data_IF_280643956357
#
_entry.id   IF_280643956357
#
_cell.length_a   1.000
_cell.length_b   1.000
_cell.length_c   1.000
_cell.angle_alpha   90.00
_cell.angle_beta   90.00
_cell.angle_gamma   90.00
#
_symmetry.space_group_name_H-M   'P 1'
#
loop_
_entity.id
_entity.type
_entity.pdbx_description
1 polymer ?
#
# COMPACT_ATOMS: atom_id res chain seq x y z
N UNK A 1 -92.05 40.52 11.81
CA UNK A 1 -91.39 41.08 13.38
C UNK A 1 -90.18 41.04 13.62
N UNK A 2 -89.47 42.37 13.10
CA UNK A 2 -88.60 42.85 14.53
C UNK A 2 -87.53 42.21 14.69
N UNK A 3 -86.28 42.08 15.30
CA UNK A 3 -85.38 43.34 15.30
C UNK A 3 -84.05 42.86 15.11
N UNK A 4 -83.18 43.66 14.30
CA UNK A 4 -81.88 43.61 14.27
C UNK A 4 -81.84 43.86 15.61
N UNK A 5 -79.48 44.26 16.17
CA UNK A 5 -78.57 44.08 15.99
C UNK A 5 -77.79 43.62 17.39
N UNK A 6 -76.63 43.21 17.06
CA UNK A 6 -75.95 44.38 17.96
C UNK A 6 -74.02 43.74 17.30
N UNK A 7 -73.18 44.40 17.00
CA UNK A 7 -72.20 43.94 16.13
C UNK A 7 -71.12 44.15 17.46
N UNK A 8 -70.43 43.25 17.54
CA UNK A 8 -69.17 43.04 18.17
C UNK A 8 -67.66 42.91 17.39
N UNK A 9 -67.32 44.34 17.61
CA UNK A 9 -65.87 45.01 16.81
C UNK A 9 -64.37 43.93 17.57
N UNK A 10 -64.32 42.90 16.70
CA UNK A 10 -62.95 42.35 17.64
C UNK A 10 -61.92 42.69 16.99
N UNK A 11 -61.14 43.65 17.93
CA UNK A 11 -59.38 44.78 17.37
C UNK A 11 -58.66 43.04 17.68
N UNK A 12 -58.10 42.55 16.31
CA UNK A 12 -57.05 42.08 16.16
C UNK A 12 -55.96 42.72 16.20
N UNK A 13 -54.96 42.19 17.41
CA UNK A 13 -53.67 43.01 17.72
C UNK A 13 -53.02 41.92 17.14
N UNK A 14 -52.46 42.57 15.99
CA UNK A 14 -51.26 41.85 15.36
C UNK A 14 -49.61 42.11 15.75
N UNK A 15 -49.91 41.36 16.79
CA UNK A 15 -48.04 41.04 17.39
C UNK A 15 -47.56 40.91 15.93
N UNK A 16 -46.46 42.27 15.61
CA UNK A 16 -45.34 41.40 14.81
C UNK A 16 -43.72 41.20 15.69
N UNK A 17 -43.91 39.84 15.25
CA UNK A 17 -42.38 39.24 15.61
C UNK A 17 -41.66 39.66 14.02
N UNK A 18 -40.89 40.90 14.69
CA UNK A 18 -39.23 40.93 13.86
C UNK A 18 -38.88 39.66 14.53
N UNK A 19 -38.57 38.84 13.71
CA UNK A 19 -37.43 37.51 13.83
C UNK A 19 -35.89 38.96 13.01
N UNK A 20 -35.25 39.22 13.89
CA UNK A 20 -34.19 39.61 13.53
C UNK A 20 -33.27 38.53 12.97
N UNK A 21 -33.02 38.10 11.66
CA UNK A 21 -31.86 37.50 10.90
C UNK A 21 -30.89 38.06 11.18
N UNK A 22 -29.62 37.25 12.41
CA UNK A 22 -28.65 37.76 12.54
C UNK A 22 -28.13 36.40 10.99
N UNK A 23 -26.87 37.48 10.36
CA UNK A 23 -26.23 36.87 9.50
C UNK A 23 -25.48 35.44 10.26
N UNK A 24 -26.00 34.47 10.26
CA UNK A 24 -24.82 32.88 10.60
C UNK A 24 -23.56 33.24 9.84
N UNK A 25 -22.54 34.00 10.72
CA UNK A 25 -21.13 34.08 10.27
C UNK A 25 -20.78 32.54 10.02
N UNK A 26 -20.27 32.17 9.47
CA UNK A 26 -19.94 30.83 9.32
C UNK A 26 -18.31 30.76 10.03
N UNK A 27 -17.98 30.37 10.57
CA UNK A 27 -16.58 30.34 11.26
C UNK A 27 -16.53 29.64 10.59
N UNK A 28 -15.30 30.30 9.61
CA UNK A 28 -14.56 29.16 8.68
C UNK A 28 -12.97 28.66 9.87
N UNK A 29 -13.60 27.30 10.33
CA UNK A 29 -12.38 27.13 11.15
C UNK A 29 -11.62 26.70 10.10
N UNK A 30 -10.44 27.88 10.33
CA UNK A 30 -9.32 28.00 9.73
C UNK A 30 -8.29 26.24 10.18
N UNK A 31 -8.94 25.44 9.52
CA UNK A 31 -7.68 24.65 9.30
C UNK A 31 -7.07 25.15 7.97
N UNK A 32 -6.14 26.14 7.94
CA UNK A 32 -5.27 25.81 7.16
C UNK A 32 -4.21 24.86 7.36
N UNK A 33 -4.20 23.73 6.51
CA UNK A 33 -3.68 22.36 6.96
C UNK A 33 -2.02 23.03 6.73
N UNK A 34 -1.93 22.83 7.37
CA UNK A 34 0.07 23.04 7.59
C UNK A 34 0.23 21.41 7.28
N UNK A 35 0.95 21.35 6.17
CA UNK A 35 1.39 20.66 5.10
C UNK A 35 1.72 19.64 6.37
N UNK A 36 1.67 18.09 6.37
CA UNK A 36 2.25 17.50 7.29
C UNK A 36 3.80 17.42 6.64
N UNK A 37 4.65 17.25 8.20
CA UNK A 37 5.69 17.52 8.01
C UNK A 37 6.11 16.25 7.50
N UNK A 38 7.30 16.29 6.78
CA UNK A 38 7.44 15.31 4.98
C UNK A 38 7.87 14.18 6.47
N UNK A 39 7.48 12.86 5.99
CA UNK A 39 7.84 11.44 7.06
C UNK A 39 8.66 11.01 6.71
N UNK A 40 9.48 10.28 7.69
CA UNK A 40 11.01 9.81 7.10
C UNK A 40 11.05 8.39 5.88
N UNK A 41 11.96 8.84 5.44
CA UNK A 41 12.11 7.84 4.40
C UNK A 41 11.47 6.29 5.13
N UNK A 42 10.41 6.03 3.76
CA UNK A 42 10.02 4.26 4.20
C UNK A 42 11.29 3.84 4.03
N UNK A 43 12.16 3.30 5.07
CA UNK A 43 13.37 2.43 4.90
C UNK A 43 12.70 0.98 4.94
N UNK A 44 12.91 0.46 3.86
CA UNK A 44 11.92 -0.98 3.77
C UNK A 44 12.66 -1.84 2.63
N UNK A 45 12.79 -3.31 2.68
CA UNK A 45 12.60 -4.26 2.16
C UNK A 45 11.40 -4.80 1.65
N UNK A 46 11.37 -5.59 0.17
CA UNK A 46 10.23 -6.13 -0.24
C UNK A 46 10.15 -6.82 -1.38
N UNK A 47 9.55 -8.09 -1.75
CA UNK A 47 9.60 -8.45 -3.01
C UNK A 47 8.58 -8.91 -3.36
N UNK A 48 8.20 -8.56 -4.23
CA UNK A 48 7.15 -9.18 -5.32
C UNK A 48 7.62 -10.63 -5.73
N UNK A 49 6.12 -11.35 -6.17
CA UNK A 49 6.15 -12.70 -6.53
C UNK A 49 4.95 -13.35 -7.49
N UNK A 50 5.46 -14.27 -8.08
CA UNK A 50 3.94 -14.85 -9.31
C UNK A 50 4.16 -16.21 -9.34
N UNK A 51 3.55 -17.22 -8.52
CA UNK A 51 3.64 -18.55 -9.38
C UNK A 51 2.77 -18.72 -10.40
N UNK A 52 3.41 -19.31 -11.76
CA UNK A 52 2.73 -19.59 -12.83
C UNK A 52 2.01 -21.35 -12.46
N UNK A 53 2.21 -22.00 -11.33
CA UNK A 53 1.17 -22.99 -11.18
C UNK A 53 0.13 -22.82 -10.67
N UNK A 54 0.27 -21.50 -10.09
CA UNK A 54 -1.83 -21.59 -9.29
C UNK A 54 -1.90 -20.05 -9.57
N UNK A 55 -0.75 -19.25 -10.73
CA UNK A 55 -1.67 -17.89 -10.98
C UNK A 55 -1.67 -17.03 -9.52
N UNK A 56 -1.20 -17.50 -8.79
CA UNK A 56 -1.13 -16.11 -7.55
C UNK A 56 0.03 -15.02 -7.91
N UNK A 57 -0.51 -14.04 -7.67
CA UNK A 57 0.96 -12.42 -7.91
C UNK A 57 0.17 -12.33 -6.56
N UNK A 58 1.52 -11.12 -5.91
CA UNK A 58 1.38 -10.63 -4.72
C UNK A 58 3.08 -10.29 -3.97
N UNK A 59 2.96 -10.34 -2.91
CA UNK A 59 4.29 -9.17 -2.27
C UNK A 59 4.62 -9.75 -0.78
N UNK A 60 5.64 -9.34 -0.34
CA UNK A 60 6.14 -9.02 0.92
C UNK A 60 6.70 -8.29 1.59
N UNK A 61 6.76 -7.43 2.48
CA UNK A 61 7.43 -6.22 2.87
C UNK A 61 7.92 -6.84 4.40
N UNK A 62 8.99 -6.03 4.88
CA UNK A 62 9.40 -5.38 6.02
C UNK A 62 9.97 -4.19 6.19
N UNK A 63 9.30 -3.18 7.72
CA UNK A 63 10.23 -2.02 7.62
C UNK A 63 10.56 -1.75 9.32
N UNK A 64 11.13 -0.66 9.39
CA UNK A 64 11.54 0.23 10.66
C UNK A 64 10.31 1.24 10.64
N UNK A 65 9.12 1.14 10.19
CA UNK A 65 7.79 1.99 10.31
C UNK A 65 6.72 1.33 10.79
N UNK A 66 5.99 1.90 11.50
CA UNK A 66 4.66 1.52 12.06
C UNK A 66 3.58 1.27 10.55
N UNK A 67 3.13 -0.35 10.85
CA UNK A 67 2.04 -0.48 9.65
C UNK A 67 2.62 -0.30 8.26
N UNK A 68 3.60 -0.99 7.70
CA UNK A 68 4.34 -0.56 6.54
C UNK A 68 3.45 -1.34 4.95
N UNK A 69 2.82 -2.10 5.52
CA UNK A 69 1.27 -3.01 4.74
C UNK A 69 0.84 -1.74 3.73
N UNK A 70 0.40 -0.79 4.88
CA UNK A 70 -0.80 0.39 4.34
C UNK A 70 -0.43 1.37 3.00
N UNK A 71 1.07 0.97 2.89
CA UNK A 71 1.53 1.68 1.58
C UNK A 71 2.42 1.48 0.98
N UNK A 72 2.71 0.02 1.21
CA UNK A 72 3.77 -0.82 0.28
C UNK A 72 2.90 -1.37 -0.68
N UNK A 73 2.29 -2.27 -0.19
CA UNK A 73 1.94 -3.44 -1.21
C UNK A 73 0.48 -3.44 -2.06
N UNK A 74 0.72 -3.47 -2.99
CA UNK A 74 -0.73 -3.67 -4.02
C UNK A 74 -0.73 -4.56 -5.12
N UNK A 75 -1.84 -5.18 -5.40
CA UNK A 75 -2.31 -5.89 -5.89
C UNK A 75 -3.50 -6.66 -6.95
N UNK A 76 -3.48 -7.13 -7.50
CA UNK A 76 -5.18 -7.58 -8.17
C UNK A 76 -4.74 -8.57 -8.90
N UNK A 77 -6.06 -9.40 -8.82
CA UNK A 77 -5.84 -10.72 -9.58
C UNK A 77 -6.05 -11.07 -10.86
N UNK A 78 -5.12 -11.65 -11.62
CA UNK A 78 -4.87 -11.64 -12.95
C UNK A 78 -4.67 -10.56 -13.81
N UNK A 79 -4.34 -9.58 -13.02
CA UNK A 79 -3.20 -8.09 -13.41
C UNK A 79 -1.85 -8.23 -13.25
N UNK A 80 -1.42 -8.50 -11.40
CA UNK A 80 -0.26 -8.09 -11.24
C UNK A 80 -0.27 -7.35 -9.70
N UNK A 81 1.05 -6.89 -9.31
CA UNK A 81 1.78 -6.71 -8.22
C UNK A 81 2.15 -5.31 -8.25
N UNK A 82 2.23 -4.53 -7.70
CA UNK A 82 3.26 -3.25 -7.18
C UNK A 82 4.01 -3.33 -5.64
N UNK A 83 5.10 -2.59 -5.56
CA UNK A 83 5.55 -2.22 -4.03
C UNK A 83 5.90 -0.82 -4.52
N UNK A 84 5.76 -0.41 -3.64
CA UNK A 84 5.90 1.50 -2.87
C UNK A 84 6.76 1.78 -2.22
N UNK A 85 8.03 2.86 -1.66
CA UNK A 85 9.10 2.86 -0.89
C UNK A 85 10.30 3.71 -0.91
N UNK A 86 10.49 4.07 -0.40
CA UNK A 86 11.77 5.06 0.20
C UNK A 86 11.56 6.78 0.01
N UNK A 87 11.49 7.10 -0.41
CA UNK A 87 10.11 8.65 -0.80
C UNK A 87 9.54 8.18 -1.42
N UNK A 88 8.78 8.04 -0.44
CA UNK A 88 7.82 7.14 -0.88
C UNK A 88 6.55 8.18 -1.68
N UNK A 89 5.49 7.73 -3.15
CA UNK A 89 4.42 8.12 -3.08
C UNK A 89 3.12 6.83 -3.13
N UNK A 90 2.15 7.01 -2.65
CA UNK A 90 1.94 5.54 -2.48
C UNK A 90 1.05 5.66 -4.01
N UNK A 91 0.07 6.89 -4.39
CA UNK A 91 -0.02 6.38 -5.98
C UNK A 91 0.69 6.00 -6.93
N UNK A 92 1.80 5.86 -7.08
CA UNK A 92 2.60 4.94 -8.04
C UNK A 92 1.41 3.20 -7.65
N UNK A 93 1.15 2.90 -6.86
CA UNK A 93 0.62 1.60 -6.58
C UNK A 93 -0.29 1.57 -7.03
N UNK A 94 -1.62 2.36 -7.11
CA UNK A 94 -2.92 2.18 -8.20
C UNK A 94 -2.71 2.52 -9.85
N UNK A 95 -1.77 3.52 -9.83
CA UNK A 95 -1.26 4.03 -10.97
C UNK A 95 -0.96 2.69 -11.81
N UNK A 96 0.19 1.71 -11.35
CA UNK A 96 0.78 0.60 -11.90
C UNK A 96 0.16 -0.36 -12.19
N UNK A 97 -1.18 -0.93 -10.89
CA UNK A 97 -2.03 -2.00 -11.47
C UNK A 97 -3.01 -1.52 -12.80
N UNK A 98 -3.42 -0.05 -13.12
CA UNK A 98 -4.11 0.26 -13.66
C UNK A 98 -3.72 0.48 -15.14
N UNK A 99 -2.20 0.57 -15.55
CA UNK A 99 -1.55 0.59 -16.52
C UNK A 99 -1.16 -1.12 -16.91
N UNK A 100 -0.97 -2.12 -15.22
CA UNK A 100 -0.61 -3.58 -16.02
C UNK A 100 -1.84 -3.95 -16.51
N UNK A 101 -3.02 -3.65 -16.14
CA UNK A 101 -4.69 -4.05 -16.06
C UNK A 101 -4.80 -3.42 -17.70
N UNK A 102 -4.18 -2.24 -18.41
CA UNK A 102 -4.29 -2.39 -19.51
C UNK A 102 -3.55 -3.01 -20.38
N UNK A 103 -2.61 -3.95 -20.07
CA UNK A 103 -1.55 -4.90 -20.23
C UNK A 103 -0.24 -4.20 -21.12
N UNK A 104 -0.24 -3.01 -20.33
CA UNK A 104 1.43 -2.54 -20.51
C UNK A 104 2.38 -3.47 -19.89
N UNK A 105 3.59 -3.25 -20.50
CA UNK A 105 4.76 -4.10 -19.58
C UNK A 105 5.34 -3.13 -18.76
N UNK A 106 5.82 -4.35 -17.65
CA UNK A 106 6.54 -3.45 -16.30
C UNK A 106 7.40 -2.70 -16.07
N UNK A 107 8.31 -2.98 -17.45
CA UNK A 107 9.51 -1.68 -17.63
C UNK A 107 8.86 -0.33 -18.20
N UNK A 108 7.46 -0.15 -18.84
CA UNK A 108 6.85 0.56 -19.37
C UNK A 108 5.97 1.09 -18.58
N UNK A 109 5.66 0.65 -17.95
CA UNK A 109 4.80 1.06 -16.28
C UNK A 109 5.53 1.79 -15.47
N UNK A 110 6.88 0.95 -15.11
CA UNK A 110 7.28 2.13 -14.14
C UNK A 110 8.05 3.37 -14.44
N UNK A 111 8.66 3.30 -16.09
CA UNK A 111 8.76 4.62 -16.95
C UNK A 111 7.58 5.34 -17.40
N UNK A 112 6.49 4.99 -17.49
CA UNK A 112 5.30 5.97 -17.51
C UNK A 112 4.90 6.44 -16.11
N UNK A 113 4.87 6.03 -14.76
CA UNK A 113 4.74 6.22 -13.77
C UNK A 113 5.33 7.36 -13.01
N UNK A 114 6.64 7.00 -13.45
CA UNK A 114 7.93 7.81 -12.70
C UNK A 114 7.82 9.24 -13.54
N UNK A 115 7.66 8.96 -14.89
CA UNK A 115 7.79 10.26 -15.97
C UNK A 115 6.86 11.37 -15.66
N UNK A 116 5.31 10.56 -15.15
CA UNK A 116 3.91 11.09 -15.11
C UNK A 116 3.64 11.81 -13.32
N UNK A 117 5.04 11.22 -12.04
CA UNK A 117 4.93 12.20 -11.11
C UNK A 117 5.43 13.60 -11.49
N UNK A 118 4.38 14.41 -10.80
CA UNK A 118 4.58 16.11 -11.03
C UNK A 118 6.31 16.67 -10.51
N UNK A 119 6.35 15.24 -9.42
CA UNK A 119 7.19 16.22 -8.18
C UNK A 119 7.05 16.94 -7.58
N UNK A 120 5.70 17.00 -6.59
CA UNK A 120 4.86 18.30 -5.49
C UNK A 120 5.90 18.72 -4.57
N UNK A 121 7.05 17.88 -4.21
CA UNK A 121 7.97 18.66 -3.09
C UNK A 121 9.36 18.37 -3.51
N UNK A 122 9.69 18.77 -4.70
CA UNK A 122 11.04 19.01 -5.24
C UNK A 122 12.11 19.10 -4.34
N UNK A 123 12.23 19.62 -2.78
CA UNK A 123 13.06 19.91 -2.47
C UNK A 123 13.65 19.08 -1.37
N UNK A 124 11.99 18.31 -0.51
CA UNK A 124 12.19 17.34 0.76
C UNK A 124 11.54 16.25 0.27
N UNK A 125 10.82 15.82 -0.66
CA UNK A 125 10.12 14.66 -0.71
C UNK A 125 10.13 14.38 -2.39
N UNK A 126 11.44 15.08 -2.94
CA UNK A 126 11.87 14.65 -4.67
C UNK A 126 11.04 13.09 -5.23
N UNK A 127 10.61 13.36 -5.59
CA UNK A 127 10.86 12.05 -6.78
C UNK A 127 12.30 11.09 -7.68
N UNK A 128 13.36 11.90 -7.42
CA UNK A 128 14.60 11.37 -7.67
C UNK A 128 14.74 10.04 -6.36
N UNK A 129 14.62 10.39 -5.30
CA UNK A 129 14.33 9.24 -4.42
C UNK A 129 13.12 8.45 -4.25
N UNK A 130 12.24 8.37 -5.15
CA UNK A 130 11.33 7.05 -5.07
C UNK A 130 11.78 5.44 -5.65
N UNK A 131 11.52 4.84 -4.95
CA UNK A 131 11.62 3.60 -5.23
C UNK A 131 10.58 2.37 -5.35
N UNK A 132 10.28 1.79 -6.24
CA UNK A 132 9.03 1.15 -7.00
C UNK A 132 9.38 -0.37 -7.39
N UNK A 133 8.40 -1.14 -8.06
CA UNK A 133 8.38 -2.39 -8.54
C UNK A 133 6.98 -2.93 -8.93
N UNK A 134 7.01 -3.82 -9.99
CA UNK A 134 5.95 -4.24 -10.57
C UNK A 134 6.27 -5.45 -10.97
N UNK A 135 5.23 -6.29 -10.85
CA UNK A 135 4.82 -7.84 -11.55
C UNK A 135 4.02 -7.97 -12.60
N UNK A 136 4.05 -8.29 -13.30
CA UNK A 136 2.48 -8.69 -14.29
C UNK A 136 1.95 -9.95 -13.86
N UNK A 137 0.90 -10.33 -14.19
CA UNK A 137 0.00 -11.78 -13.83
C UNK A 137 0.90 -13.08 -15.20
N UNK A 138 2.38 -12.31 -15.43
CA UNK A 138 2.76 -13.67 -16.22
C UNK A 138 4.52 -13.75 -15.75
N UNK A 139 4.63 -12.87 -14.62
CA UNK A 139 5.53 -12.70 -14.20
C UNK A 139 6.77 -12.02 -14.66
N UNK A 140 6.53 -11.31 -15.42
CA UNK A 140 7.67 -10.25 -15.95
C UNK A 140 7.82 -9.04 -15.14
N UNK A 141 8.87 -8.58 -14.65
CA UNK A 141 9.09 -7.36 -13.71
C UNK A 141 9.57 -6.56 -14.38
N UNK A 142 9.86 -5.07 -13.22
CA UNK A 142 10.70 -4.10 -13.44
C UNK A 142 10.73 -3.50 -12.10
N UNK A 143 12.09 -2.73 -12.37
CA UNK A 143 12.21 -1.70 -10.75
C UNK A 143 12.91 -0.77 -11.04
N UNK A 144 12.72 0.43 -10.45
CA UNK A 144 13.24 1.38 -10.12
C UNK A 144 13.69 2.01 -8.98
N UNK A 145 14.54 2.28 -8.94
CA UNK A 145 15.47 2.78 -7.66
C UNK A 145 16.21 4.30 -7.92
N UNK A 146 15.58 5.41 -7.78
CA UNK A 146 15.92 6.93 -7.77
C UNK A 146 17.24 7.43 -7.38
N UNK A 147 17.60 7.76 -8.10
CA UNK A 147 19.41 8.30 -7.33
C UNK A 147 19.30 8.80 -6.13
N UNK A 148 18.55 9.97 -5.55
CA UNK A 148 18.30 10.04 -3.98
C UNK A 148 17.64 8.96 -3.36
N UNK A 149 17.46 7.63 -3.80
CA UNK A 149 16.92 6.70 -2.53
C UNK A 149 18.49 6.37 -1.36
N UNK A 150 17.88 6.62 -0.26
CA UNK A 150 18.87 6.47 0.59
C UNK A 150 19.87 5.02 0.92
N UNK A 151 21.25 4.93 0.88
CA UNK A 151 22.02 4.14 0.26
C UNK A 151 22.30 2.99 1.47
N UNK A 152 22.10 2.05 1.71
CA UNK A 152 22.09 1.10 0.85
C UNK A 152 21.06 1.01 -0.06
N UNK A 153 20.61 1.72 -1.51
CA UNK A 153 19.52 0.87 -2.61
C UNK A 153 19.66 0.27 -3.74
N UNK A 154 19.07 -0.49 -3.77
CA UNK A 154 18.97 -1.36 -5.08
C UNK A 154 17.81 -2.11 -4.94
N UNK A 155 17.96 -3.03 -6.41
CA UNK A 155 16.76 -4.29 -6.96
C UNK A 155 17.74 -5.41 -7.15
N UNK A 156 17.09 -6.25 -7.07
CA UNK A 156 17.40 -7.83 -8.18
C UNK A 156 15.96 -8.34 -8.54
N UNK A 157 16.58 -8.43 -9.92
CA UNK A 157 15.66 -9.48 -10.35
C UNK A 157 15.70 -10.43 -10.49
N UNK A 158 14.88 -11.71 -10.63
CA UNK A 158 15.16 -12.71 -10.53
C UNK A 158 13.39 -13.72 -11.53
N UNK A 159 13.62 -15.10 -11.37
CA UNK A 159 12.90 -15.57 -12.09
C UNK A 159 11.17 -15.71 -11.56
N UNK A 160 10.48 -14.69 -11.98
CA UNK A 160 9.14 -14.50 -11.76
C UNK A 160 9.05 -13.55 -10.25
N UNK A 161 10.00 -13.03 -9.69
CA UNK A 161 10.42 -12.17 -8.80
C UNK A 161 11.01 -11.13 -8.90
N UNK A 162 10.89 -10.16 -8.30
CA UNK A 162 12.14 -8.76 -7.56
C UNK A 162 11.87 -8.10 -6.72
N UNK A 163 13.40 -8.43 -6.13
CA UNK A 163 13.42 -8.30 -4.86
C UNK A 163 13.80 -6.25 -4.63
N UNK A 164 13.69 -5.58 -3.59
CA UNK A 164 14.28 -4.05 -3.58
C UNK A 164 14.01 -3.34 -2.35
N UNK A 165 15.09 -2.75 -1.96
CA UNK A 165 15.20 -2.31 -0.68
C UNK A 165 15.87 -0.77 -0.83
N UNK A 166 15.77 0.26 0.45
CA UNK A 166 16.39 1.68 0.89
C UNK A 166 17.41 0.96 2.16
N UNK A 167 18.04 1.77 2.80
CA UNK A 167 18.24 2.26 3.52
C UNK A 167 18.92 1.07 4.35
N UNK A 168 19.10 -0.36 3.25
CA UNK A 168 19.82 -1.74 3.96
C UNK A 168 20.76 -2.16 3.96
N UNK A 169 21.50 -2.88 5.06
CA UNK A 169 22.81 -2.93 5.57
C UNK A 169 24.14 -3.56 4.40
N UNK A 170 23.24 -3.80 2.89
CA UNK A 170 24.06 -4.20 2.00
C UNK A 170 23.32 -4.75 1.17
N UNK A 171 23.84 -4.86 -0.69
CA UNK A 171 23.39 -5.74 -1.39
C UNK A 171 22.55 -6.88 -1.37
N UNK A 172 23.48 -8.09 -0.25
CA UNK A 172 23.10 -9.39 0.05
C UNK A 172 22.08 -9.49 0.32
N UNK A 173 21.32 -8.11 0.91
CA UNK A 173 19.90 -8.34 1.45
C UNK A 173 18.99 -8.62 0.51
N UNK A 174 19.08 -8.07 -0.69
CA UNK A 174 18.04 -8.68 -2.54
C UNK A 174 18.77 -9.90 -3.15
N UNK A 175 19.85 -9.65 -2.88
CA UNK A 175 20.36 -10.87 -3.55
C UNK A 175 20.13 -12.13 -2.57
N UNK A 176 20.06 -12.01 -1.68
CA UNK A 176 19.98 -13.22 -0.61
C UNK A 176 18.35 -13.49 -0.87
N UNK A 177 17.47 -12.14 -0.82
CA UNK A 177 15.74 -12.34 -1.24
C UNK A 177 15.27 -13.42 -2.25
N UNK A 178 16.10 -12.51 -3.57
CA UNK A 178 15.85 -13.87 -4.90
C UNK A 178 15.81 -14.90 -4.24
N UNK A 179 17.16 -15.23 -3.91
CA UNK A 179 17.96 -16.34 -4.41
C UNK A 179 17.16 -17.53 -3.37
N UNK A 180 16.47 -16.91 -2.04
CA UNK A 180 15.64 -17.96 -1.43
C UNK A 180 14.01 -17.91 -1.83
N UNK A 181 13.72 -17.01 -2.71
CA UNK A 181 12.18 -17.46 -3.46
C UNK A 181 12.34 -18.17 -4.45
N UNK A 182 13.71 -18.36 -5.18
CA UNK A 182 13.47 -19.25 -6.14
C UNK A 182 14.09 -20.46 -5.78
N UNK A 183 14.46 -20.83 -4.54
CA UNK A 183 15.17 -21.78 -3.87
C UNK A 183 14.63 -22.86 -3.13
N UNK A 184 13.17 -21.80 -2.90
CA UNK A 184 11.97 -22.85 -1.85
C UNK A 184 10.80 -22.81 -2.59
N UNK A 185 10.39 -24.19 -2.57
CA UNK A 185 9.25 -24.70 -3.12
C UNK A 185 8.06 -24.44 -2.38
N UNK A 186 6.61 -24.76 -3.28
CA UNK A 186 5.56 -24.83 -1.96
C UNK A 186 4.84 -23.51 -2.36
N UNK A 187 3.69 -23.15 -1.58
CA UNK A 187 3.07 -22.25 -1.58
C UNK A 187 3.78 -20.58 -1.60
N UNK A 188 3.12 -19.78 -2.78
CA UNK A 188 3.48 -18.83 -2.55
C UNK A 188 3.76 -17.77 -1.77
N UNK A 189 3.14 -18.14 -0.66
CA UNK A 189 3.29 -17.39 1.17
C UNK A 189 4.99 -17.70 1.37
N UNK A 190 5.09 -19.13 1.28
CA UNK A 190 6.20 -19.52 2.17
C UNK A 190 7.47 -19.17 1.52
N UNK A 191 7.20 -19.16 -0.09
CA UNK A 191 8.39 -18.50 -0.96
C UNK A 191 9.09 -17.20 -0.70
N UNK A 192 7.79 -16.25 -0.16
CA UNK A 192 8.16 -14.63 0.11
C UNK A 192 8.52 -14.55 1.18
N UNK A 193 8.09 -15.71 1.80
CA UNK A 193 8.57 -15.58 3.45
C UNK A 193 10.21 -16.08 3.90
N UNK A 194 10.87 -16.86 2.81
CA UNK A 194 12.28 -17.44 2.91
C UNK A 194 12.85 -16.25 2.36
N UNK A 195 12.05 -15.55 1.44
CA UNK A 195 12.63 -14.45 0.88
C UNK A 195 12.93 -13.15 1.63
N UNK A 196 11.83 -12.98 2.92
CA UNK A 196 12.08 -11.81 3.63
C UNK A 196 12.92 -12.39 4.67
N UNK A 197 13.07 -13.73 5.35
CA UNK A 197 14.04 -13.54 5.97
C UNK A 197 15.34 -13.88 5.71
N UNK A 198 15.60 -14.42 4.77
CA UNK A 198 17.44 -14.79 4.25
C UNK A 198 17.36 -12.95 4.19
N UNK A 199 16.78 -11.82 3.67
CA UNK A 199 16.96 -10.24 3.54
C UNK A 199 17.27 -10.03 5.15
N UNK A 200 16.60 -10.10 5.75
CA UNK A 200 16.94 -10.30 7.33
C UNK A 200 18.31 -10.52 7.62
N UNK A 201 18.49 -12.39 6.97
CA UNK A 201 19.89 -12.71 7.79
C UNK A 201 21.26 -12.08 7.05
N UNK A 202 20.86 -11.58 5.95
CA UNK A 202 21.79 -10.69 5.58
C UNK A 202 22.06 -9.33 5.83
N UNK A 203 21.44 -8.76 7.14
CA UNK A 203 21.33 -6.88 7.72
C UNK A 203 19.98 -6.68 7.15
N UNK A 204 19.12 -6.84 6.79
CA UNK A 204 18.31 -6.00 6.69
C UNK A 204 18.18 -4.76 6.49
N UNK A 205 17.24 -3.81 6.96
CA UNK A 205 16.86 -2.53 7.44
C UNK A 205 17.97 -1.93 8.78
N UNK A 206 18.93 -0.95 7.91
CA UNK A 206 19.99 -0.72 9.22
C UNK A 206 19.33 -0.10 10.55
N UNK A 207 18.17 0.34 10.58
CA UNK A 207 17.44 1.19 11.74
C UNK A 207 16.71 0.21 12.42
N UNK A 208 16.77 -1.21 12.13
CA UNK A 208 15.89 -2.26 12.49
C UNK A 208 15.04 -3.23 11.91
N UNK A 209 14.09 -3.41 12.81
CA UNK A 209 12.63 -4.06 12.60
C UNK A 209 11.56 -3.49 13.15
N UNK A 210 10.30 -3.51 12.85
CA UNK A 210 8.99 -2.64 13.50
C UNK A 210 7.51 -3.13 13.06
N UNK A 211 7.64 -3.40 11.49
CA UNK A 211 6.39 -3.99 11.09
C UNK A 211 6.78 -4.69 9.99
N UNK A 212 5.56 -5.82 9.77
CA UNK A 212 5.77 -6.78 8.62
C UNK A 212 4.70 -6.85 7.74
N UNK A 213 4.39 -6.95 6.28
CA UNK A 213 2.68 -7.03 6.07
C UNK A 213 3.26 -8.40 4.76
N UNK A 214 2.06 -9.25 4.28
CA UNK A 214 2.14 -10.01 2.92
C UNK A 214 0.53 -9.85 2.37
N UNK A 215 0.67 -9.61 0.76
CA UNK A 215 -0.47 -9.36 0.18
C UNK A 215 -0.14 -10.38 -1.05
N UNK A 216 -1.10 -11.74 -1.07
CA UNK A 216 -1.28 -12.71 -2.37
C UNK A 216 -2.63 -12.03 -3.01
N UNK A 217 -2.92 -12.50 -3.99
CA UNK A 217 -4.09 -12.54 -4.89
C UNK A 217 -4.22 -13.69 -5.90
N UNK A 218 -5.61 -14.00 -6.32
CA UNK A 218 -6.13 -14.61 -7.04
C UNK A 218 -7.47 -14.71 -7.23
N UNK A 219 -7.55 -14.43 -8.61
CA UNK A 219 -9.26 -15.11 -9.23
C UNK A 219 -9.74 -15.95 -8.36
N UNK A 220 -11.20 -15.74 -7.58
CA UNK A 220 -11.96 -16.23 -6.73
C UNK A 220 -10.95 -17.63 -5.76
N UNK A 221 -9.36 -17.00 -5.29
CA UNK A 221 -8.68 -17.88 -4.37
C UNK A 221 -8.86 -17.42 -3.04
N UNK A 222 -9.49 -16.42 -2.68
CA UNK A 222 -9.42 -16.71 -0.71
C UNK A 222 -11.04 -17.06 -0.67
N UNK A 223 -11.20 -17.11 0.95
CA UNK A 223 -12.09 -17.72 1.71
C UNK A 223 -13.27 -16.47 0.99
N UNK A 224 -14.38 -17.52 1.50
CA UNK A 224 -16.00 -16.64 0.78
C UNK A 224 -15.62 -16.57 -0.83
N UNK A 225 -17.28 -16.26 -1.06
CA UNK A 225 -17.37 -16.10 -2.57
C UNK A 225 -16.83 -14.77 -2.55
N UNK A 226 -16.70 -14.66 -3.99
CA UNK A 226 -15.92 -13.49 -4.60
C UNK A 226 -15.02 -12.86 -3.89
N UNK A 227 -13.97 -13.40 -3.51
CA UNK A 227 -13.02 -13.10 -2.92
C UNK A 227 -11.64 -13.48 -3.50
N UNK A 228 -10.93 -12.54 -4.41
CA UNK A 228 -9.60 -12.71 -5.40
C UNK A 228 -8.29 -12.73 -3.96
N UNK A 229 -8.88 -12.35 -2.57
CA UNK A 229 -7.70 -12.18 -1.69
C UNK A 229 -7.44 -13.28 -0.85
N UNK A 230 -6.57 -14.31 -1.77
CA UNK A 230 -5.75 -15.37 -1.03
C UNK A 230 -5.44 -15.06 0.40
N UNK A 231 -4.21 -14.36 0.48
CA UNK A 231 -3.97 -13.73 1.84
C UNK A 231 -3.39 -12.40 1.91
N UNK A 232 -3.92 -11.78 3.17
CA UNK A 232 -3.56 -10.39 3.38
C UNK A 232 -3.34 -10.64 4.87
N UNK A 233 -1.90 -10.06 5.10
CA UNK A 233 -1.29 -10.38 6.96
C UNK A 233 -0.76 -9.14 7.24
N UNK A 234 -0.72 -8.68 8.46
CA UNK A 234 -0.48 -7.47 9.00
C UNK A 234 0.17 -7.57 9.93
N UNK A 235 1.70 -7.08 10.30
CA UNK A 235 2.04 -7.38 11.28
C UNK A 235 2.50 -5.81 11.39
N UNK A 236 1.91 -4.78 12.41
CA UNK A 236 1.93 -3.19 12.39
C UNK A 236 2.77 -2.76 12.94
N UNK A 237 2.94 -3.53 14.64
CA UNK A 237 3.93 -3.00 15.65
C UNK A 237 4.37 -4.00 16.21
N UNK A 238 6.22 -4.68 16.03
CA UNK A 238 6.33 -6.22 16.89
C UNK A 238 7.90 -5.46 16.98
N UNK A 239 8.33 -6.27 17.70
CA UNK A 239 10.02 -6.07 17.78
C UNK A 239 10.50 -7.38 16.47
N UNK A 240 10.12 -8.21 16.49
CA UNK A 240 10.42 -9.43 15.59
C UNK A 240 9.03 -9.67 14.51
N UNK A 241 8.97 -8.57 13.83
CA UNK A 241 7.99 -8.84 12.64
C UNK A 241 7.98 -9.93 11.58
N UNK A 242 9.01 -10.23 11.55
CA UNK A 242 8.90 -11.81 10.14
C UNK A 242 8.30 -12.71 10.85
N UNK A 243 9.32 -12.61 12.42
CA UNK A 243 8.52 -14.04 13.18
C UNK A 243 7.51 -14.29 13.21
N UNK A 244 6.72 -13.19 13.66
CA UNK A 244 5.37 -13.06 13.83
C UNK A 244 4.57 -12.93 12.27
N UNK A 245 5.07 -12.09 11.61
CA UNK A 245 4.61 -12.99 9.97
C UNK A 245 4.46 -14.25 9.85
N UNK A 246 5.65 -14.67 9.81
CA UNK A 246 5.71 -16.62 9.69
C UNK A 246 4.48 -16.66 10.41
N UNK A 247 4.09 -16.69 11.77
CA UNK A 247 3.70 -17.72 12.35
C UNK A 247 1.93 -17.68 11.77
N UNK A 248 1.86 -16.02 11.53
CA UNK A 248 0.40 -15.98 11.07
C UNK A 248 0.33 -16.57 9.27
N UNK A 249 1.58 -17.01 8.56
CA UNK A 249 1.27 -17.53 7.19
C UNK A 249 0.96 -18.93 7.68
N UNK A 250 2.08 -19.63 8.61
CA UNK A 250 2.06 -20.87 9.18
C UNK A 250 0.28 -21.41 9.55
N UNK A 251 0.13 -20.44 10.22
CA UNK A 251 -1.98 -20.48 10.97
C UNK A 251 -2.84 -20.58 9.58
N UNK A 252 -2.46 -19.62 9.05
CA UNK A 252 -3.01 -19.58 7.13
C UNK A 252 -3.09 -21.00 6.59
N UNK A 253 -2.16 -21.40 6.58
CA UNK A 253 -1.97 -22.46 5.90
C UNK A 253 -2.86 -23.49 6.50
N UNK A 254 -2.54 -23.64 7.84
CA UNK A 254 -3.62 -25.17 8.71
C UNK A 254 -5.20 -24.92 8.25
N UNK A 255 -5.74 -23.51 7.82
CA UNK A 255 -7.25 -23.22 7.85
C UNK A 255 -7.18 -23.60 6.43
N UNK A 256 -6.25 -23.67 5.16
CA UNK A 256 -6.63 -23.80 3.75
C UNK A 256 -6.39 -25.18 3.60
N UNK A 257 -6.57 -26.33 4.46
CA UNK A 257 -5.96 -27.65 4.04
C UNK A 257 -7.90 -27.78 3.98
N UNK A 258 -7.96 -28.62 2.64
CA UNK A 258 -9.68 -29.25 2.16
C UNK A 258 -9.92 -29.83 3.40
N UNK A 259 -11.35 -29.52 3.66
CA UNK A 259 -12.01 -30.43 4.93
C UNK A 259 -12.11 -32.15 4.13
#
# INVERSE_FOLDING_TARGET
MRSLPSAVRSIALTLGLLVASMPARAQSSGFSPTPPLPWPPVATFSILGYDPATGEVGGAVQSRVFSVGNGVLWAEAGVGAAATQAIVDVSYGPQAIALLRQGVKPVDVVKRVWQGDPDPRPVDWTKEGRQFAVIDARGNVAAYTGPKATEWAGDKQGKFCTAQGNILANAEVVNGMVSAFENTTGHLSLRLMAALEAGQLAGGDKRGMQSAAMLIVKKDGGVWLHNDVVLRLQVDDNPEPIKELRRLVEKAATMRKPR
#
